data_IF_992756737288
#
_entry.id   IF_992756737288
#
_cell.length_a   1.000
_cell.length_b   1.000
_cell.length_c   1.000
_cell.angle_alpha   90.00
_cell.angle_beta   90.00
_cell.angle_gamma   90.00
#
_symmetry.space_group_name_H-M   'P 1'
#
loop_
_entity.id
_entity.type
_entity.pdbx_description
1 polymer ?
#
# COMPACT_ATOMS: atom_id res chain seq x y z
N UNK A 1 68.71 31.46 -3.70
CA UNK A 1 67.28 31.51 -3.37
C UNK A 1 66.70 31.44 -4.93
N UNK A 2 66.70 30.09 -5.27
CA UNK A 2 65.98 30.13 -6.57
C UNK A 2 64.30 29.14 -6.47
N UNK A 3 63.60 29.83 -6.80
CA UNK A 3 62.62 29.33 -7.28
C UNK A 3 62.14 28.49 -8.14
N UNK A 4 61.54 27.23 -8.14
CA UNK A 4 61.46 26.95 -9.58
C UNK A 4 60.07 26.67 -9.24
N UNK A 5 59.15 27.18 -10.45
CA UNK A 5 57.74 27.57 -10.47
C UNK A 5 57.06 26.59 -11.17
N UNK A 6 56.36 25.54 -10.27
CA UNK A 6 55.79 24.23 -10.46
C UNK A 6 54.67 24.51 -11.47
N UNK A 7 54.63 24.17 -13.09
CA UNK A 7 53.76 24.43 -13.94
C UNK A 7 52.94 23.54 -14.04
N UNK A 8 51.71 23.20 -12.93
CA UNK A 8 50.67 22.65 -13.16
C UNK A 8 50.14 22.38 -14.75
N UNK A 9 50.10 21.43 -15.43
CA UNK A 9 49.58 20.82 -16.44
C UNK A 9 47.76 21.25 -16.64
N UNK A 10 47.26 22.17 -17.41
CA UNK A 10 45.58 22.15 -17.07
C UNK A 10 45.38 21.44 -17.69
N UNK A 11 45.77 20.84 -18.83
CA UNK A 11 45.55 19.59 -19.14
C UNK A 11 44.97 17.95 -18.31
N UNK A 12 45.97 18.46 -17.21
CA UNK A 12 45.95 16.54 -16.67
C UNK A 12 44.78 16.58 -15.38
N UNK A 13 44.04 18.39 -15.35
CA UNK A 13 42.79 18.49 -14.72
C UNK A 13 41.32 17.68 -15.52
N UNK A 14 41.57 18.41 -16.72
CA UNK A 14 40.55 17.88 -17.22
C UNK A 14 39.76 16.12 -17.77
N UNK A 15 41.06 15.68 -17.90
CA UNK A 15 40.88 14.17 -18.19
C UNK A 15 40.46 13.37 -16.63
N UNK A 16 40.97 13.91 -15.28
CA UNK A 16 40.25 13.39 -14.05
C UNK A 16 38.78 14.25 -14.17
N UNK A 17 38.27 14.96 -14.07
CA UNK A 17 37.03 15.20 -14.12
C UNK A 17 35.47 14.75 -15.09
N UNK A 18 36.61 14.89 -16.45
CA UNK A 18 35.76 13.39 -17.21
C UNK A 18 35.70 11.98 -16.77
N UNK A 19 36.39 11.70 -16.00
CA UNK A 19 35.97 10.21 -16.09
C UNK A 19 35.45 10.00 -14.48
N UNK A 20 35.26 11.32 -13.69
CA UNK A 20 34.38 11.53 -12.93
C UNK A 20 33.20 11.62 -13.06
N UNK A 21 32.90 12.37 -14.50
CA UNK A 21 31.19 11.78 -14.58
C UNK A 21 30.74 10.94 -15.28
N UNK A 22 31.76 10.34 -15.90
CA UNK A 22 31.30 9.28 -16.85
C UNK A 22 31.01 8.10 -15.71
N UNK A 23 31.47 8.01 -14.60
CA UNK A 23 30.86 6.79 -13.34
C UNK A 23 29.91 7.74 -12.50
N UNK A 24 28.99 9.04 -12.92
CA UNK A 24 28.24 9.60 -12.14
C UNK A 24 26.93 8.94 -12.42
N UNK A 25 26.47 7.96 -13.79
CA UNK A 25 25.66 7.85 -14.98
C UNK A 25 25.48 6.16 -14.65
N UNK A 26 25.40 5.51 -13.11
CA UNK A 26 24.59 4.15 -13.28
C UNK A 26 23.12 4.64 -13.72
N UNK A 27 23.13 3.64 -15.28
CA UNK A 27 21.42 3.70 -15.29
C UNK A 27 21.03 2.96 -14.42
N UNK A 28 19.87 3.53 -13.67
CA UNK A 28 18.94 2.89 -12.95
C UNK A 28 18.40 1.79 -13.36
N UNK A 29 18.83 1.01 -13.91
CA UNK A 29 18.75 -0.55 -14.15
C UNK A 29 17.48 -1.10 -13.15
N UNK A 30 16.46 -0.65 -13.75
CA UNK A 30 15.13 -1.10 -12.87
C UNK A 30 15.55 -2.70 -12.77
N UNK A 31 15.47 -3.63 -12.04
CA UNK A 31 16.02 -4.88 -11.67
C UNK A 31 14.54 -5.58 -12.13
N UNK A 32 13.76 -5.71 -13.22
CA UNK A 32 12.69 -6.74 -13.18
C UNK A 32 12.79 -7.67 -12.92
N UNK A 33 13.63 -8.40 -12.09
CA UNK A 33 13.89 -9.39 -11.57
C UNK A 33 12.78 -9.36 -9.88
N UNK A 34 13.21 -8.47 -9.29
CA UNK A 34 11.91 -8.15 -8.47
C UNK A 34 11.05 -8.02 -8.59
N UNK A 35 10.17 -7.00 -9.64
CA UNK A 35 8.97 -7.00 -9.69
C UNK A 35 8.12 -8.28 -10.25
N UNK A 36 8.36 -8.93 -10.76
CA UNK A 36 8.73 -10.68 -11.75
C UNK A 36 8.21 -11.60 -10.05
N UNK A 37 8.95 -11.28 -9.17
CA UNK A 37 8.77 -12.19 -8.33
C UNK A 37 7.25 -11.56 -6.69
N UNK A 38 6.82 -10.51 -7.30
CA UNK A 38 5.65 -9.78 -6.35
C UNK A 38 4.47 -10.06 -7.18
N UNK A 39 4.96 -9.87 -8.10
CA UNK A 39 3.26 -10.48 -9.19
C UNK A 39 3.19 -11.69 -9.32
N UNK A 40 4.45 -12.81 -9.39
CA UNK A 40 3.96 -14.06 -8.95
C UNK A 40 3.49 -14.80 -7.82
N UNK A 41 3.59 -13.80 -6.80
CA UNK A 41 3.36 -14.16 -5.28
C UNK A 41 1.83 -13.87 -5.45
N UNK A 42 1.71 -12.36 -6.08
CA UNK A 42 0.24 -11.66 -5.86
C UNK A 42 -0.72 -13.00 -7.13
N UNK A 43 -0.31 -13.51 -7.89
CA UNK A 43 -1.13 -14.48 -9.25
C UNK A 43 -1.14 -15.93 -8.64
N UNK A 44 0.22 -16.39 -7.11
CA UNK A 44 0.31 -17.92 -6.92
C UNK A 44 -1.30 -17.74 -6.43
N UNK A 45 -2.01 -18.83 -6.68
CA UNK A 45 -3.20 -19.85 -6.68
C UNK A 45 -3.84 -19.68 -5.18
N UNK A 46 -2.89 -19.91 -4.19
CA UNK A 46 -3.20 -19.16 -2.58
C UNK A 46 -3.72 -17.87 -2.88
N UNK A 47 -2.67 -16.88 -3.23
CA UNK A 47 -3.10 -15.31 -2.74
C UNK A 47 -4.49 -15.00 -3.38
N UNK A 48 -4.09 -15.69 -4.77
CA UNK A 48 -5.48 -15.20 -5.77
C UNK A 48 -6.64 -15.63 -5.34
N UNK A 49 -6.86 -16.79 -5.04
CA UNK A 49 -8.25 -17.59 -4.36
C UNK A 49 -8.55 -16.98 -3.07
N UNK A 50 -7.63 -16.57 -1.90
CA UNK A 50 -7.87 -15.92 -1.16
C UNK A 50 -8.32 -14.80 -1.50
N UNK A 51 -7.90 -13.67 -2.05
CA UNK A 51 -8.25 -12.66 -2.35
C UNK A 51 -9.63 -12.76 -3.19
N UNK A 52 -10.10 -13.34 -4.02
CA UNK A 52 -11.27 -13.76 -4.74
C UNK A 52 -12.38 -14.00 -3.57
N UNK A 53 -12.03 -14.65 -2.54
CA UNK A 53 -12.66 -15.41 -1.62
C UNK A 53 -13.08 -13.96 -0.37
N UNK A 54 -12.30 -12.75 -0.16
CA UNK A 54 -12.21 -11.84 0.58
C UNK A 54 -13.59 -10.67 -0.33
N UNK A 55 -13.13 -10.83 -1.64
CA UNK A 55 -14.05 -9.95 -2.26
C UNK A 55 -15.44 -10.19 -2.49
N UNK A 56 -15.76 -11.56 -2.17
CA UNK A 56 -16.93 -12.39 -2.48
C UNK A 56 -17.85 -12.26 -1.37
N UNK A 57 -17.18 -12.38 -0.34
CA UNK A 57 -17.75 -11.94 0.68
C UNK A 57 -18.39 -10.58 1.04
N UNK A 58 -17.30 -9.38 1.19
CA UNK A 58 -17.72 -7.99 0.96
C UNK A 58 -18.74 -7.52 -0.10
N UNK A 59 -18.65 -8.34 -1.27
CA UNK A 59 -19.66 -7.92 -2.07
C UNK A 59 -20.94 -9.12 -1.81
N UNK A 60 -21.00 -9.53 -1.31
CA UNK A 60 -22.07 -10.22 -0.84
C UNK A 60 -22.72 -9.27 0.50
N UNK A 61 -21.72 -8.62 1.08
CA UNK A 61 -22.91 -8.21 2.28
C UNK A 61 -22.49 -6.44 2.26
N UNK A 62 -22.71 -5.68 1.64
CA UNK A 62 -22.38 -4.35 1.23
C UNK A 62 -22.87 -3.60 2.65
N UNK A 63 -22.01 -2.82 3.03
CA UNK A 63 -22.48 -1.58 4.02
C UNK A 63 -22.32 -0.36 4.08
N UNK A 64 -22.82 0.74 4.26
CA UNK A 64 -22.80 2.28 3.72
C UNK A 64 -22.25 2.80 4.65
N UNK A 65 -21.46 4.27 4.30
CA UNK A 65 -20.75 5.03 5.21
C UNK A 65 -21.24 5.05 6.25
N UNK A 66 -20.08 4.46 7.11
CA UNK A 66 -19.93 4.95 8.65
C UNK A 66 -20.74 3.71 9.02
N UNK A 67 -21.20 3.08 8.67
CA UNK A 67 -21.65 1.50 8.93
C UNK A 67 -21.06 0.25 8.18
N UNK A 68 -19.85 0.50 8.26
CA UNK A 68 -19.55 -0.82 7.88
C UNK A 68 -18.73 -1.78 9.12
N UNK A 69 -19.11 -1.76 9.90
CA UNK A 69 -18.86 -2.84 10.77
C UNK A 69 -18.49 -4.15 11.01
N UNK A 70 -18.77 -5.13 9.32
CA UNK A 70 -18.76 -6.38 9.68
C UNK A 70 -17.86 -6.46 8.53
N UNK A 71 -17.53 -5.05 7.37
CA UNK A 71 -16.61 -4.87 6.84
C UNK A 71 -15.35 -4.89 7.26
N UNK A 72 -15.31 -3.55 8.79
CA UNK A 72 -14.20 -3.24 9.16
C UNK A 72 -13.36 -4.56 10.33
N UNK A 73 -14.69 -5.78 11.15
CA UNK A 73 -14.28 -6.69 11.48
C UNK A 73 -13.53 -7.74 10.58
N UNK A 74 -13.72 -7.74 9.43
CA UNK A 74 -12.92 -8.80 8.64
C UNK A 74 -11.99 -8.60 8.43
N UNK A 75 -11.75 -7.23 7.70
CA UNK A 75 -10.41 -6.50 8.17
C UNK A 75 -9.46 -6.74 9.03
N UNK A 76 -9.89 -6.43 10.64
CA UNK A 76 -9.53 -6.65 11.34
C UNK A 76 -9.19 -7.94 11.49
N UNK A 77 -9.88 -9.01 11.36
CA UNK A 77 -9.55 -10.39 11.68
C UNK A 77 -8.27 -10.75 10.51
N UNK A 78 -8.52 -10.66 9.30
CA UNK A 78 -7.03 -10.90 8.37
C UNK A 78 -5.86 -9.75 8.53
N UNK A 79 -6.00 -9.22 9.19
CA UNK A 79 -5.02 -8.08 10.13
C UNK A 79 -4.48 -9.25 10.83
N UNK A 80 -5.18 -9.44 12.12
CA UNK A 80 -4.86 -10.21 12.80
C UNK A 80 -4.23 -11.69 12.62
N UNK A 81 -4.90 -12.13 11.83
CA UNK A 81 -4.37 -13.42 11.26
C UNK A 81 -2.70 -13.50 10.42
N UNK A 82 -2.47 -12.09 9.92
CA UNK A 82 -1.37 -11.93 9.20
C UNK A 82 0.00 -11.15 10.21
N UNK A 83 -0.78 -11.02 11.81
CA UNK A 83 0.44 -10.72 12.55
C UNK A 83 0.39 -8.92 12.53
N UNK A 84 -0.47 -8.59 12.09
CA UNK A 84 -0.61 -7.20 11.42
C UNK A 84 -1.02 -5.66 12.49
N UNK A 85 0.00 -5.71 13.39
CA UNK A 85 -0.41 -4.31 14.13
C UNK A 85 -1.36 -3.17 13.81
N UNK A 86 -2.73 -2.37 13.74
CA UNK A 86 -3.64 -1.87 13.93
C UNK A 86 -3.95 -0.83 14.77
N UNK A 87 -4.64 0.33 14.38
CA UNK A 87 -5.58 1.01 15.35
C UNK A 87 -6.92 0.87 14.35
N UNK A 88 -7.94 0.58 15.72
CA UNK A 88 -9.16 0.97 15.42
C UNK A 88 -10.16 1.31 17.08
N UNK A 89 -11.11 2.03 16.67
CA UNK A 89 -11.63 3.24 14.95
C UNK A 89 -11.00 4.01 15.01
N UNK A 90 -11.03 4.64 13.97
CA UNK A 90 -10.56 5.15 13.55
C UNK A 90 -11.85 6.00 12.54
N UNK A 91 -12.48 7.07 12.74
CA UNK A 91 -13.80 7.73 11.84
C UNK A 91 -14.66 6.61 11.88
N UNK A 92 -14.97 6.18 13.45
CA UNK A 92 -16.03 5.22 13.44
C UNK A 92 -15.97 3.67 12.80
N UNK A 93 -15.54 3.44 11.75
CA UNK A 93 -15.19 2.32 11.00
C UNK A 93 -13.73 2.02 10.37
N UNK A 94 -13.15 2.93 10.38
CA UNK A 94 -11.95 2.92 9.76
C UNK A 94 -10.73 2.02 10.76
N UNK A 95 -9.80 1.50 9.88
CA UNK A 95 -8.70 0.19 10.54
C UNK A 95 -7.77 1.43 9.73
N UNK A 96 -6.55 1.72 10.97
CA UNK A 96 -5.14 1.59 10.10
C UNK A 96 -4.37 0.38 10.48
N UNK A 97 -3.66 -0.49 9.20
CA UNK A 97 -2.74 -1.32 9.57
C UNK A 97 -1.34 -0.84 9.58
N UNK A 98 -0.26 -1.51 10.51
CA UNK A 98 1.07 -1.25 10.52
C UNK A 98 1.70 -1.78 9.78
N UNK A 99 3.09 -1.94 8.65
CA UNK A 99 3.92 -2.59 8.21
C UNK A 99 5.33 -2.36 8.23
N UNK A 100 5.91 -2.86 8.34
CA UNK A 100 7.50 -2.13 8.48
C UNK A 100 8.33 -1.71 9.75
N UNK A 101 9.71 -1.30 9.61
CA UNK A 101 10.36 -0.98 10.89
C UNK A 101 9.87 -0.22 11.86
N UNK A 102 8.61 0.97 11.48
CA UNK A 102 8.04 1.80 12.11
C UNK A 102 9.28 2.85 12.21
N UNK A 103 9.64 2.90 11.34
CA UNK A 103 10.95 4.14 11.28
C UNK A 103 10.56 4.90 9.90
N UNK A 104 10.91 6.42 9.39
CA UNK A 104 10.38 7.29 8.35
C UNK A 104 11.16 6.91 7.23
N UNK A 105 10.86 7.09 6.07
CA UNK A 105 9.95 7.76 5.37
C UNK A 105 9.00 6.55 5.64
N UNK A 106 7.19 7.13 5.94
CA UNK A 106 6.23 6.72 5.37
C UNK A 106 5.47 7.03 4.52
N UNK A 107 4.98 5.63 3.66
CA UNK A 107 3.72 5.58 2.92
C UNK A 107 2.40 4.95 2.70
N UNK A 108 1.61 5.29 2.80
CA UNK A 108 0.07 5.43 2.75
C UNK A 108 -0.49 4.44 1.61
N UNK A 109 -0.94 3.44 1.80
CA UNK A 109 -1.76 3.16 0.54
C UNK A 109 -3.46 2.66 1.29
N UNK A 110 -4.23 3.26 0.39
CA UNK A 110 -5.46 3.67 0.64
C UNK A 110 -6.74 2.62 0.29
N UNK A 111 -7.44 2.48 0.79
CA UNK A 111 -8.67 1.45 0.29
C UNK A 111 -9.61 2.20 0.46
N UNK A 112 -11.39 2.28 -0.49
CA UNK A 112 -12.58 2.71 0.74
C UNK A 112 -13.26 1.51 0.45
N UNK A 113 -14.17 1.34 1.42
CA UNK A 113 -15.23 0.29 1.71
C UNK A 113 -16.33 0.00 2.21
N UNK A 114 -16.93 1.53 2.28
CA UNK A 114 -18.49 1.69 1.75
C UNK A 114 -18.88 1.23 0.04
N UNK A 115 -19.77 0.86 -0.08
CA UNK A 115 -20.90 0.83 -0.97
C UNK A 115 -22.03 2.02 -0.65
N UNK A 116 -22.37 1.58 -1.67
CA UNK A 116 -24.01 2.90 -2.19
C UNK A 116 -25.46 2.46 -2.02
N UNK A 117 -26.26 3.09 -1.44
CA UNK A 117 -27.80 2.48 -1.30
C UNK A 117 -28.72 2.63 -2.66
N UNK A 118 -28.21 1.51 -3.24
CA UNK A 118 -28.63 1.13 -4.97
C UNK A 118 -29.10 -1.06 -4.36
N UNK A 119 -29.94 -1.06 -5.69
CA UNK A 119 -30.11 -2.61 -5.83
C UNK A 119 -29.43 -3.24 -6.85
N UNK A 120 -28.79 -4.28 -6.50
CA UNK A 120 -28.33 -4.59 -7.49
C UNK A 120 -28.83 -5.16 -8.28
N UNK A 121 -28.60 -5.48 -9.61
CA UNK A 121 -29.47 -6.26 -11.01
C UNK A 121 -28.54 -7.06 -11.30
N UNK A 122 -27.58 -7.38 -11.20
CA UNK A 122 -26.52 -8.48 -11.73
C UNK A 122 -27.28 -9.70 -11.40
N UNK A 123 -27.49 -10.85 -12.10
CA UNK A 123 -27.85 -12.13 -11.66
C UNK A 123 -26.45 -12.82 -11.41
N UNK A 124 -26.27 -13.44 -10.37
CA UNK A 124 -24.69 -14.20 -10.53
C UNK A 124 -24.87 -14.84 -8.32
N UNK A 125 -24.14 -15.40 -8.58
CA UNK A 125 -23.38 -16.27 -7.29
C UNK A 125 -23.65 -15.28 -6.01
N UNK A 126 -22.55 -14.66 -6.26
CA UNK A 126 -21.97 -13.72 -5.41
C UNK A 126 -23.10 -12.07 -5.31
N UNK A 127 -24.11 -12.01 -6.08
CA UNK A 127 -25.23 -10.96 -5.38
C UNK A 127 -24.89 -10.61 -4.05
N UNK A 128 -24.73 -9.31 -3.99
CA UNK A 128 -25.76 -8.64 -2.77
C UNK A 128 -26.84 -9.87 -1.95
N UNK A 129 -26.44 -9.94 -0.96
CA UNK A 129 -27.24 -10.52 0.01
C UNK A 129 -28.42 -9.22 0.79
N UNK A 130 -28.09 -7.83 0.44
CA UNK A 130 -28.40 -6.35 1.06
C UNK A 130 -29.45 -6.33 0.54
N UNK A 131 -30.55 -6.15 0.24
CA UNK A 131 -31.34 -5.54 -0.57
C UNK A 131 -31.07 -3.88 -0.43
N UNK A 132 -31.28 -3.32 -1.71
CA UNK A 132 -31.30 -1.82 -1.93
C UNK A 132 -29.51 -1.53 -1.53
N UNK A 133 -28.69 -2.40 -1.41
CA UNK A 133 -27.15 -2.17 -1.24
C UNK A 133 -26.40 -3.00 -2.40
N UNK A 134 -25.25 -2.57 -2.90
CA UNK A 134 -24.24 -3.10 -3.33
C UNK A 134 -22.99 -1.77 -3.44
N UNK A 135 -22.02 -3.13 -3.88
CA UNK A 135 -20.69 -2.44 -4.49
C UNK A 135 -20.56 -1.81 -5.81
N UNK A 136 -21.01 -1.14 -6.02
CA UNK A 136 -20.97 -0.76 -7.86
C UNK A 136 -19.66 0.15 -7.69
N UNK A 137 -19.11 0.68 -6.99
CA UNK A 137 -17.83 1.46 -7.51
C UNK A 137 -16.71 0.40 -7.22
N UNK A 138 -16.59 -0.94 -6.77
CA UNK A 138 -15.04 -1.73 -7.01
C UNK A 138 -15.16 -1.77 -5.69
N UNK A 139 -15.37 -1.18 -4.19
CA UNK A 139 -14.95 -0.75 -3.47
C UNK A 139 -14.34 -2.09 -2.49
N UNK A 140 -15.02 -2.92 -2.73
CA UNK A 140 -15.16 -4.86 -2.19
C UNK A 140 -13.82 -5.44 -2.78
N UNK A 141 -13.26 -4.97 -4.23
CA UNK A 141 -12.05 -4.87 -4.54
C UNK A 141 -10.99 -4.30 -4.51
N UNK A 142 -11.09 -2.98 -3.86
CA UNK A 142 -9.78 -2.39 -3.77
C UNK A 142 -9.55 -2.83 -2.29
N UNK A 143 -10.52 -3.14 -1.39
CA UNK A 143 -10.39 -3.54 0.45
C UNK A 143 -9.42 -5.23 0.29
N UNK A 144 -9.89 -5.68 -1.15
CA UNK A 144 -9.51 -7.56 -1.40
C UNK A 144 -8.34 -6.65 -1.99
N UNK A 145 -7.62 -6.27 -2.98
CA UNK A 145 -6.06 -6.24 -3.14
C UNK A 145 -5.54 -5.68 -2.63
N UNK A 146 -6.08 -4.41 -1.44
CA UNK A 146 -5.07 -4.15 -0.55
C UNK A 146 -4.59 -5.21 0.47
N UNK A 147 -5.91 -5.89 1.07
CA UNK A 147 -5.21 -6.70 2.15
C UNK A 147 -4.03 -7.49 1.85
N UNK A 148 -4.51 -8.05 -0.30
CA UNK A 148 -3.15 -8.86 -1.18
C UNK A 148 -1.67 -8.33 -0.35
N UNK A 149 -2.14 -6.91 -0.87
CA UNK A 149 -0.91 -6.14 -0.68
C UNK A 149 0.21 -6.34 0.48
N UNK A 150 -0.96 -5.89 1.57
CA UNK A 150 -0.80 -6.18 3.24
C UNK A 150 0.16 -7.72 3.63
N UNK A 151 -0.65 -9.04 2.94
CA UNK A 151 0.11 -10.08 3.32
C UNK A 151 1.11 -10.36 2.34
N UNK A 152 1.33 -9.79 1.45
CA UNK A 152 2.37 -9.78 0.24
C UNK A 152 3.82 -8.97 1.50
N UNK A 153 3.22 -7.86 1.23
CA UNK A 153 4.60 -6.71 1.84
C UNK A 153 4.69 -7.14 3.57
N UNK A 154 4.15 -8.19 4.09
CA UNK A 154 3.99 -8.51 5.35
C UNK A 154 5.54 -9.76 5.35
N UNK A 155 5.37 -10.00 4.36
CA UNK A 155 6.50 -11.16 4.18
C UNK A 155 7.73 -10.49 4.08
N UNK A 156 7.65 -9.02 3.64
CA UNK A 156 9.45 -8.46 3.13
C UNK A 156 9.46 -7.24 4.10
N UNK A 157 8.65 -7.06 5.65
CA UNK A 157 8.37 -6.26 6.71
C UNK A 157 9.90 -5.63 6.77
N UNK A 158 10.84 -5.88 7.25
CA UNK A 158 12.51 -5.65 7.08
C UNK A 158 12.51 -4.99 6.43
N UNK A 159 12.61 -4.84 4.91
CA UNK A 159 12.85 -4.37 4.00
C UNK A 159 12.00 -3.21 3.72
N UNK A 160 11.08 -2.86 3.94
CA UNK A 160 9.84 -1.71 4.14
C UNK A 160 9.81 -0.97 5.33
N UNK A 161 10.22 0.55 5.29
CA UNK A 161 9.82 1.45 6.43
C UNK A 161 8.29 2.32 6.08
N UNK A 162 7.36 1.73 7.24
CA UNK A 162 5.92 1.62 7.91
C UNK A 162 5.38 2.12 6.69
N UNK A 163 4.19 1.10 6.50
CA UNK A 163 3.19 1.34 5.66
C UNK A 163 1.85 1.42 6.19
N UNK A 164 0.99 2.25 5.73
CA UNK A 164 -0.46 2.84 6.30
C UNK A 164 -1.25 2.24 5.57
N UNK A 165 -2.74 1.40 6.05
CA UNK A 165 -3.52 0.91 5.24
C UNK A 165 -4.63 1.79 6.00
N UNK A 166 -5.59 2.57 5.71
CA UNK A 166 -6.78 3.09 6.01
C UNK A 166 -7.43 3.21 4.95
N UNK A 167 -8.78 2.77 5.63
CA UNK A 167 -10.06 2.05 4.94
C UNK A 167 -11.29 3.50 5.49
N UNK A 168 -11.97 4.25 4.58
CA UNK A 168 -12.52 5.00 4.68
C UNK A 168 -12.75 6.45 5.10
N UNK A 169 -12.95 7.41 4.24
CA UNK A 169 -13.46 9.09 4.03
C UNK A 169 -12.66 9.85 4.41
N UNK A 170 -12.96 11.09 3.82
CA UNK A 170 -11.77 12.09 3.75
C UNK A 170 -11.70 12.89 4.85
N UNK A 171 -12.24 12.35 5.94
CA UNK A 171 -11.56 12.71 7.75
C UNK A 171 -10.03 12.18 8.34
N UNK A 172 -10.05 10.69 7.40
CA UNK A 172 -9.14 10.17 8.49
C UNK A 172 -7.33 10.45 7.40
N UNK A 173 -7.24 11.37 6.52
CA UNK A 173 -5.99 11.84 6.20
C UNK A 173 -5.81 12.84 7.30
N UNK A 174 -6.34 13.42 8.09
CA UNK A 174 -6.12 14.75 9.25
C UNK A 174 -5.73 13.20 10.25
N UNK A 175 -6.69 12.70 10.67
CA UNK A 175 -5.98 11.79 11.90
C UNK A 175 -4.83 10.92 11.52
N UNK A 176 -4.60 10.16 10.08
CA UNK A 176 -3.27 9.41 9.71
C UNK A 176 -2.14 10.59 10.18
N UNK A 177 -1.78 12.27 9.74
CA UNK A 177 -0.84 12.40 10.08
C UNK A 177 -1.02 13.46 11.14
N UNK A 178 -1.94 13.47 11.66
CA UNK A 178 -1.37 13.21 13.60
C UNK A 178 -1.51 11.92 14.30
N UNK A 179 -1.52 11.10 14.11
CA UNK A 179 -0.91 9.56 14.28
C UNK A 179 0.35 9.81 14.23
N UNK A 180 0.97 10.08 12.73
CA UNK A 180 2.78 9.78 12.25
C UNK A 180 3.20 10.82 13.08
N UNK A 181 2.39 11.81 13.78
CA UNK A 181 3.54 13.14 13.89
C UNK A 181 3.84 13.96 12.89
N UNK A 182 3.29 14.05 11.45
CA UNK A 182 3.69 14.49 10.37
C UNK A 182 2.96 15.72 10.38
N UNK A 183 3.10 16.41 11.29
CA UNK A 183 3.01 18.13 11.44
C UNK A 183 4.08 18.98 11.03
N UNK A 184 3.14 19.86 10.08
CA UNK A 184 4.09 21.34 9.40
C UNK A 184 3.02 22.26 9.80
#
# INVERSE_FOLDING_TARGET
MSCSSFKFNTFQFCIIIFILHVFAATPILSDNSSFNNFLDIAKSPEVFYWMVSIRRKLHENPELGYQEFETSKLIRSELDKMGIPYKHPVAITGVIGFIGTGFSPFVAIRAVMDALPMQEMVEWEHKSKVDGKMHACGHDAHVAMLLAAAKILKHHEKEIQLFLFSNQQRKEVEDLRKLLNLEY
#
